data_IF_586947303549
#
_entry.id   IF_586947303549
#
_cell.length_a   1.000
_cell.length_b   1.000
_cell.length_c   1.000
_cell.angle_alpha   90.00
_cell.angle_beta   90.00
_cell.angle_gamma   90.00
#
_symmetry.space_group_name_H-M   'P 1'
#
loop_
_entity.id
_entity.type
_entity.pdbx_description
1 polymer ?
#
# COMPACT_ATOMS: atom_id res chain seq x y z
N UNK A 1 -16.05 15.57 -10.81
CA UNK A 1 -14.34 16.11 -10.77
C UNK A 1 -14.00 14.66 -10.18
N UNK A 2 -12.74 14.75 -11.24
CA UNK A 2 -12.41 12.92 -10.99
C UNK A 2 -11.15 12.49 -10.14
N UNK A 3 -11.14 12.36 -8.96
CA UNK A 3 -10.65 11.55 -8.24
C UNK A 3 -9.69 10.76 -8.69
N UNK A 4 -8.76 10.73 -9.15
CA UNK A 4 -7.80 9.93 -9.59
C UNK A 4 -6.50 9.25 -8.59
N UNK A 5 -7.08 8.52 -7.79
CA UNK A 5 -5.91 8.00 -7.01
C UNK A 5 -5.87 6.36 -6.64
N UNK A 6 -4.52 6.01 -6.38
CA UNK A 6 -4.13 4.89 -6.79
C UNK A 6 -4.44 3.48 -7.56
N UNK A 7 -4.08 3.66 -8.99
CA UNK A 7 -4.03 2.36 -9.70
C UNK A 7 -2.18 2.17 -9.49
N UNK A 8 -1.44 1.14 -9.80
CA UNK A 8 0.18 0.99 -9.65
C UNK A 8 0.64 2.25 -9.49
N UNK A 9 1.18 2.68 -8.84
CA UNK A 9 2.12 4.25 -8.67
C UNK A 9 2.77 4.58 -9.33
N UNK A 10 2.89 4.58 -10.61
CA UNK A 10 3.65 4.88 -11.83
C UNK A 10 2.90 6.35 -12.03
N UNK A 11 3.49 7.01 -11.22
CA UNK A 11 3.05 8.38 -11.07
C UNK A 11 3.80 9.56 -11.79
N UNK A 12 4.77 9.05 -13.03
CA UNK A 12 5.58 9.21 -13.64
C UNK A 12 4.65 9.78 -15.31
N UNK A 13 2.98 9.39 -14.86
CA UNK A 13 2.77 9.54 -15.87
C UNK A 13 2.47 8.03 -16.73
N UNK A 14 3.05 6.92 -16.46
CA UNK A 14 3.19 5.68 -17.21
C UNK A 14 1.97 5.00 -16.91
N UNK A 15 0.98 5.57 -15.56
CA UNK A 15 -0.41 4.33 -15.25
C UNK A 15 -1.24 5.49 -16.07
N UNK A 16 -0.56 6.53 -16.20
CA UNK A 16 -2.05 7.18 -17.00
C UNK A 16 -2.03 6.95 -18.86
N UNK A 17 -0.63 6.86 -19.00
CA UNK A 17 -0.47 6.05 -19.85
C UNK A 17 -0.72 4.57 -20.34
N UNK A 18 -0.81 3.75 -19.35
CA UNK A 18 -1.13 2.70 -19.42
C UNK A 18 -2.94 2.48 -19.59
N UNK A 19 -3.38 3.32 -18.73
CA UNK A 19 -4.90 3.45 -18.78
C UNK A 19 -5.51 3.77 -20.14
N UNK A 20 -5.09 4.68 -20.65
CA UNK A 20 -4.90 5.25 -22.32
C UNK A 20 -4.63 4.25 -23.20
N UNK A 21 -3.59 3.16 -23.11
CA UNK A 21 -3.45 2.37 -23.77
C UNK A 21 -4.57 0.92 -23.63
N UNK A 22 -4.71 1.05 -22.55
CA UNK A 22 -6.12 -0.25 -22.30
C UNK A 22 -7.25 -0.22 -22.63
N UNK A 23 -7.99 1.77 -22.42
CA UNK A 23 -8.97 1.71 -23.18
C UNK A 23 -8.94 2.00 -24.21
N UNK A 24 -8.04 1.72 -25.43
CA UNK A 24 -7.87 1.60 -26.36
C UNK A 24 -8.17 -0.22 -26.90
N UNK A 25 -7.76 -0.73 -25.77
CA UNK A 25 -7.44 -1.88 -26.14
C UNK A 25 -8.95 -2.94 -25.86
N UNK A 26 -8.61 -4.47 -26.23
CA UNK A 26 -9.87 -4.91 -26.54
C UNK A 26 -11.19 -5.14 -25.66
N UNK A 27 -12.30 -4.90 -25.91
CA UNK A 27 -13.32 -4.61 -24.72
C UNK A 27 -14.26 -5.86 -24.72
N UNK A 28 -13.99 -7.11 -25.89
CA UNK A 28 -14.72 -8.53 -25.76
C UNK A 28 -14.87 -9.10 -24.35
N UNK A 29 -15.60 -8.98 -23.50
CA UNK A 29 -15.70 -10.14 -22.31
C UNK A 29 -14.94 -11.26 -22.56
N UNK A 30 -15.31 -11.73 -23.33
CA UNK A 30 -14.85 -13.54 -23.31
C UNK A 30 -13.32 -13.31 -23.86
N UNK A 31 -12.36 -12.14 -24.27
CA UNK A 31 -11.43 -12.51 -24.58
C UNK A 31 -10.65 -11.50 -23.37
N UNK A 32 -11.13 -10.71 -22.76
CA UNK A 32 -10.52 -10.19 -21.20
C UNK A 32 -10.71 -11.16 -20.01
N UNK A 33 -11.73 -12.13 -20.04
CA UNK A 33 -11.86 -13.49 -19.35
C UNK A 33 -10.91 -14.26 -19.91
N UNK A 34 -10.38 -14.74 -20.87
CA UNK A 34 -9.17 -15.31 -21.54
C UNK A 34 -7.67 -14.51 -20.82
N UNK A 35 -7.65 -13.66 -21.15
CA UNK A 35 -6.33 -12.58 -20.66
C UNK A 35 -6.42 -12.73 -19.29
N UNK A 36 -7.35 -12.87 -18.96
CA UNK A 36 -6.91 -12.88 -17.09
C UNK A 36 -6.93 -14.02 -16.63
N UNK A 37 -7.46 -15.22 -17.03
CA UNK A 37 -6.92 -16.86 -17.22
C UNK A 37 -5.55 -16.75 -17.26
N UNK A 38 -5.35 -16.49 -18.54
CA UNK A 38 -3.53 -16.86 -18.64
C UNK A 38 -2.30 -16.23 -17.73
N UNK A 39 -2.98 -15.24 -17.24
CA UNK A 39 -2.08 -14.31 -16.21
C UNK A 39 -2.27 -14.80 -14.97
N UNK A 40 -3.06 -16.28 -15.17
CA UNK A 40 -3.07 -16.92 -13.59
C UNK A 40 -4.05 -16.39 -12.64
N UNK A 41 -5.06 -15.55 -13.30
CA UNK A 41 -5.97 -14.32 -12.47
C UNK A 41 -7.56 -15.38 -12.41
N UNK A 42 -8.16 -15.22 -11.07
CA UNK A 42 -9.61 -15.77 -11.46
C UNK A 42 -10.74 -14.83 -11.99
N UNK A 43 -11.26 -15.33 -12.71
CA UNK A 43 -12.50 -15.04 -13.40
C UNK A 43 -13.63 -14.64 -12.42
N UNK A 44 -13.72 -15.57 -11.24
CA UNK A 44 -14.91 -15.51 -10.67
C UNK A 44 -15.11 -14.71 -9.40
N UNK A 45 -13.92 -13.93 -9.40
CA UNK A 45 -13.63 -12.97 -8.49
C UNK A 45 -14.10 -11.81 -8.88
N UNK A 46 -14.10 -11.32 -10.19
CA UNK A 46 -14.71 -10.15 -10.97
C UNK A 46 -15.91 -9.91 -11.83
N UNK A 47 -16.37 -8.94 -11.41
CA UNK A 47 -17.60 -8.37 -11.83
C UNK A 47 -17.76 -7.88 -13.37
N UNK A 48 -17.79 -8.91 -13.97
CA UNK A 48 -17.24 -8.55 -15.60
C UNK A 48 -18.66 -7.54 -16.36
N UNK A 49 -19.77 -7.93 -15.96
CA UNK A 49 -21.47 -7.63 -16.88
C UNK A 49 -21.26 -6.01 -15.67
N UNK A 50 -21.80 -5.09 -15.85
CA UNK A 50 -22.33 -3.93 -15.72
C UNK A 50 -21.05 -2.63 -15.39
N UNK A 51 -20.12 -2.83 -15.45
CA UNK A 51 -19.22 -1.52 -15.68
C UNK A 51 -18.82 -1.06 -17.06
N UNK A 52 -18.24 -0.12 -17.11
CA UNK A 52 -17.92 0.39 -18.32
C UNK A 52 -16.32 0.28 -18.50
N UNK A 53 -16.03 0.26 -19.84
CA UNK A 53 -14.36 -0.38 -20.03
C UNK A 53 -13.40 0.05 -19.28
N UNK A 54 -13.12 1.57 -18.68
CA UNK A 54 -12.47 2.30 -18.02
C UNK A 54 -12.26 1.57 -16.72
N UNK A 55 -13.73 1.76 -16.12
CA UNK A 55 -13.15 1.10 -14.92
C UNK A 55 -13.27 -0.51 -14.84
N UNK A 56 -13.55 -1.23 -15.31
CA UNK A 56 -13.13 -2.44 -15.53
C UNK A 56 -12.10 -2.64 -15.63
N UNK A 57 -11.13 -1.87 -16.68
CA UNK A 57 -9.57 -1.57 -16.63
C UNK A 57 -9.01 -1.56 -15.34
N UNK A 58 -9.39 -0.05 -14.84
CA UNK A 58 -8.54 0.37 -13.33
C UNK A 58 -8.84 -0.68 -12.77
N UNK A 59 -10.01 -1.47 -12.14
CA UNK A 59 -10.06 -2.56 -11.66
C UNK A 59 -9.19 -4.04 -11.77
N UNK A 60 -9.17 -4.14 -12.78
CA UNK A 60 -7.84 -5.70 -13.36
C UNK A 60 -6.63 -4.99 -13.27
N UNK A 61 -6.29 -3.59 -13.42
CA UNK A 61 -4.78 -3.42 -13.29
C UNK A 61 -4.45 -3.35 -12.08
N UNK A 62 -5.32 -2.77 -11.30
CA UNK A 62 -5.13 -2.86 -9.80
C UNK A 62 -5.16 -4.67 -9.03
N UNK A 63 -6.29 -5.01 -9.20
CA UNK A 63 -6.36 -6.37 -8.76
C UNK A 63 -4.61 -7.05 -9.34
N UNK A 64 -4.41 -7.21 -10.49
CA UNK A 64 -3.13 -7.54 -10.94
C UNK A 64 -1.85 -7.28 -10.72
N UNK A 65 -2.16 -5.36 -10.06
CA UNK A 65 -0.88 -4.95 -9.20
C UNK A 65 -0.46 -5.58 -7.76
N UNK A 66 -1.83 -5.81 -7.14
CA UNK A 66 -1.92 -6.28 -6.30
C UNK A 66 -1.34 -7.47 -5.73
N UNK A 67 -1.86 -8.51 -7.09
CA UNK A 67 -1.42 -9.61 -6.84
C UNK A 67 -0.15 -10.08 -7.73
N UNK A 68 1.42 -9.03 -7.84
CA UNK A 68 2.46 -8.87 -8.72
C UNK A 68 1.85 -9.50 -9.93
N UNK A 69 1.09 -9.56 -10.52
CA UNK A 69 1.10 -9.98 -12.23
C UNK A 69 0.67 -9.12 -13.34
N UNK A 70 1.05 -7.80 -12.86
CA UNK A 70 0.50 -6.53 -13.47
C UNK A 70 1.48 -6.63 -14.85
N UNK A 71 2.03 -7.13 -14.79
CA UNK A 71 3.88 -7.24 -15.45
C UNK A 71 3.36 -8.33 -16.98
N UNK A 72 2.66 -8.87 -16.45
CA UNK A 72 1.96 -10.08 -17.83
C UNK A 72 0.88 -10.27 -17.99
N UNK A 73 0.07 -8.91 -17.28
CA UNK A 73 -1.36 -8.20 -17.74
C UNK A 73 -0.52 -7.58 -18.67
N UNK A 74 0.06 -6.69 -18.90
CA UNK A 74 0.81 -5.95 -19.87
C UNK A 74 1.11 -6.53 -20.99
N UNK A 75 2.13 -7.50 -21.00
CA UNK A 75 2.60 -8.56 -21.90
C UNK A 75 1.29 -9.08 -22.64
N UNK A 76 0.12 -9.68 -22.06
CA UNK A 76 -0.56 -10.24 -22.61
C UNK A 76 -1.37 -9.52 -23.33
N UNK A 77 -1.98 -8.25 -22.99
CA UNK A 77 -2.39 -7.30 -23.82
C UNK A 77 -2.03 -6.93 -24.58
N UNK A 78 -0.52 -5.76 -24.27
CA UNK A 78 0.39 -6.36 -25.43
C UNK A 78 0.21 -6.97 -27.15
N UNK A 79 0.87 -8.34 -26.55
CA UNK A 79 0.51 -9.14 -27.70
C UNK A 79 -1.17 -9.73 -28.56
N UNK A 80 -1.88 -9.34 -27.91
CA UNK A 80 -3.06 -9.56 -28.16
C UNK A 80 -3.33 -8.07 -29.03
N UNK A 81 -3.24 -6.77 -28.56
CA UNK A 81 -3.84 -5.98 -29.17
C UNK A 81 -2.54 -4.82 -29.91
N UNK A 82 -1.85 -5.07 -31.31
CA UNK A 82 -0.57 -4.51 -31.88
C UNK A 82 -0.99 -2.66 -31.70
N UNK A 83 -2.32 -2.44 -31.63
CA UNK A 83 -2.45 -0.78 -31.74
C UNK A 83 -2.20 -0.19 -30.31
N UNK A 84 -2.22 -1.20 -29.37
CA UNK A 84 -1.53 -0.14 -28.11
C UNK A 84 -0.09 -0.94 -27.93
N UNK A 85 0.72 -1.88 -28.78
CA UNK A 85 1.63 -2.08 -28.21
C UNK A 85 3.01 -1.41 -27.81
N UNK A 86 2.59 -0.14 -28.54
CA UNK A 86 4.31 0.49 -28.79
C UNK A 86 3.96 1.42 -27.27
N UNK A 87 2.95 1.74 -26.82
CA UNK A 87 2.47 2.38 -25.39
C UNK A 87 2.85 1.47 -24.52
N UNK A 88 2.05 0.44 -24.37
CA UNK A 88 2.93 -0.50 -23.53
C UNK A 88 4.07 -0.78 -23.42
N UNK A 89 4.97 -1.38 -24.22
CA UNK A 89 6.38 -1.19 -24.47
C UNK A 89 7.04 -0.26 -23.62
N UNK A 90 6.68 0.95 -23.62
CA UNK A 90 6.94 2.13 -22.98
C UNK A 90 6.97 2.07 -21.13
N UNK A 91 5.40 1.62 -20.97
CA UNK A 91 4.96 1.26 -19.74
C UNK A 91 5.83 0.10 -19.31
N UNK A 92 6.26 -0.73 -19.86
CA UNK A 92 7.37 -1.98 -19.86
C UNK A 92 8.61 -1.50 -19.08
N UNK A 93 9.24 -0.46 -20.67
CA UNK A 93 10.00 -0.43 -20.46
C UNK A 93 10.33 0.76 -19.21
N UNK A 94 9.21 1.51 -18.65
CA UNK A 94 9.52 2.47 -17.71
C UNK A 94 9.67 2.10 -16.19
N UNK A 95 9.26 0.16 -15.99
CA UNK A 95 8.78 -0.78 -15.34
C UNK A 95 10.18 -1.86 -14.86
N UNK A 96 10.93 -1.56 -16.46
CA UNK A 96 12.47 -2.77 -15.69
C UNK A 96 13.22 -2.00 -14.67
N UNK A 97 13.51 -3.14 -14.22
CA UNK A 97 14.45 -2.03 -12.85
C UNK A 97 15.42 -1.40 -13.75
N UNK A 98 15.12 -0.49 -13.12
CA UNK A 98 16.23 0.78 -13.33
C UNK A 98 17.17 1.05 -12.33
N UNK A 99 18.36 0.22 -13.01
CA UNK A 99 19.24 0.15 -11.66
C UNK A 99 19.44 1.02 -10.34
N UNK A 100 19.54 0.28 -9.51
CA UNK A 100 18.81 1.24 -8.07
C UNK A 100 20.00 2.10 -7.20
N UNK A 101 19.84 3.04 -8.16
CA UNK A 101 20.91 3.98 -7.46
C UNK A 101 21.19 4.13 -6.09
N UNK A 102 19.90 3.87 -5.28
CA UNK A 102 20.06 4.05 -3.97
C UNK A 102 19.65 2.79 -3.16
N UNK A 103 21.15 2.48 -3.02
CA UNK A 103 21.38 1.41 -2.20
C UNK A 103 21.18 1.76 -0.70
N UNK A 104 20.66 1.61 0.01
CA UNK A 104 21.14 1.45 1.80
C UNK A 104 21.51 0.69 2.67
N UNK A 105 22.01 -0.01 2.97
CA UNK A 105 22.61 -1.61 3.29
C UNK A 105 21.73 -2.26 4.68
N UNK A 106 21.24 -0.86 5.25
CA UNK A 106 20.06 -0.90 6.08
C UNK A 106 18.98 -0.16 5.89
N UNK A 107 18.14 -1.46 5.21
CA UNK A 107 16.80 -1.19 4.57
C UNK A 107 15.56 -0.70 5.35
N UNK A 108 15.99 -1.14 6.77
CA UNK A 108 14.95 -0.09 7.43
C UNK A 108 14.79 1.63 8.05
N UNK A 109 16.51 1.83 7.32
CA UNK A 109 16.62 3.43 6.92
C UNK A 109 16.43 3.83 5.79
N UNK A 110 16.26 3.01 4.99
CA UNK A 110 15.99 3.60 3.57
C UNK A 110 14.91 4.35 3.21
N UNK A 111 15.37 5.96 2.89
CA UNK A 111 14.65 6.82 2.58
C UNK A 111 14.04 7.18 1.16
N UNK A 112 14.49 6.51 0.11
CA UNK A 112 14.29 6.84 -0.97
C UNK A 112 13.36 5.01 -0.91
N UNK A 113 12.51 4.91 -0.94
CA UNK A 113 11.87 3.42 -1.85
C UNK A 113 10.58 3.25 -3.02
N UNK A 114 10.77 1.81 -3.17
CA UNK A 114 10.06 1.67 -4.43
C UNK A 114 10.85 1.52 -5.80
N UNK A 115 10.88 1.05 -7.05
CA UNK A 115 11.57 1.00 -8.22
C UNK A 115 12.10 2.57 -8.29
N UNK A 116 13.72 2.26 -8.40
CA UNK A 116 14.53 2.84 -9.22
C UNK A 116 14.60 4.25 -7.69
N UNK A 117 14.49 4.04 -6.93
CA UNK A 117 14.42 4.73 -5.50
C UNK A 117 13.69 6.11 -5.69
N UNK A 118 12.87 6.37 -5.98
CA UNK A 118 12.02 7.46 -6.70
C UNK A 118 11.16 7.90 -5.96
N UNK A 119 10.64 7.27 -4.55
CA UNK A 119 9.42 7.77 -3.34
C UNK A 119 10.67 7.83 -2.45
N UNK A 120 10.14 9.55 -2.17
CA UNK A 120 10.99 9.99 -0.75
C UNK A 120 10.08 9.24 0.48
N UNK A 121 10.33 8.51 1.35
CA UNK A 121 9.90 8.61 2.53
C UNK A 121 10.46 9.20 3.70
N UNK A 122 10.05 10.59 3.90
CA UNK A 122 9.90 11.50 4.81
C UNK A 122 10.08 11.06 6.88
N UNK A 123 10.82 11.30 7.04
CA UNK A 123 10.82 11.31 8.90
C UNK A 123 9.68 10.55 9.28
N UNK A 124 10.37 9.00 9.59
CA UNK A 124 9.58 7.81 9.95
C UNK A 124 10.36 7.30 11.11
N UNK A 125 11.38 7.91 11.86
CA UNK A 125 12.56 7.27 12.66
C UNK A 125 11.45 5.98 13.71
N UNK A 126 10.84 6.93 14.02
CA UNK A 126 9.56 6.04 14.86
C UNK A 126 9.43 4.27 14.28
N UNK A 127 8.33 4.85 13.59
CA UNK A 127 7.92 3.81 12.54
C UNK A 127 8.93 2.41 12.45
N UNK A 128 10.29 2.93 11.55
CA UNK A 128 10.92 1.96 11.44
C UNK A 128 11.24 1.14 12.74
N UNK A 129 11.82 1.98 13.62
CA UNK A 129 12.09 1.56 15.18
C UNK A 129 11.09 0.00 15.35
N UNK A 130 9.85 0.86 14.91
CA UNK A 130 8.93 -0.03 15.33
C UNK A 130 8.21 -1.17 14.54
N UNK A 131 8.78 -1.20 13.30
CA UNK A 131 8.67 -2.24 12.10
C UNK A 131 9.71 -3.28 12.73
N UNK A 132 11.32 -2.71 12.85
CA UNK A 132 11.95 -3.81 13.65
C UNK A 132 11.46 -4.14 14.63
N UNK A 133 10.73 -3.87 15.68
CA UNK A 133 10.51 -4.78 16.56
C UNK A 133 9.34 -5.77 16.49
N UNK A 134 8.58 -5.23 15.60
CA UNK A 134 7.39 -5.81 15.06
C UNK A 134 8.53 -7.29 14.56
N UNK A 135 9.20 -7.39 13.34
CA UNK A 135 9.96 -8.22 12.84
C UNK A 135 11.14 -9.25 13.60
N UNK A 136 10.76 -8.97 14.78
CA UNK A 136 11.91 -9.22 15.83
C UNK A 136 11.18 -10.23 16.97
N UNK A 137 9.62 -10.16 16.51
CA UNK A 137 8.54 -11.07 16.93
C UNK A 137 7.78 -10.30 18.86
N UNK A 138 8.41 -9.64 19.33
CA UNK A 138 7.80 -8.61 20.23
C UNK A 138 6.15 -8.20 20.22
N UNK A 139 5.72 -7.94 18.72
CA UNK A 139 4.65 -7.04 18.65
C UNK A 139 4.08 -7.33 17.24
N UNK A 140 2.52 -7.81 17.15
CA UNK A 140 2.04 -8.15 16.48
C UNK A 140 1.25 -7.51 16.02
N UNK A 141 0.70 -6.37 16.45
CA UNK A 141 -0.02 -5.27 16.44
C UNK A 141 0.64 -3.75 16.25
N UNK A 142 0.23 -3.01 14.99
CA UNK A 142 0.47 -1.63 15.46
C UNK A 142 -0.34 -1.13 14.73
N UNK A 143 -0.62 0.32 15.86
CA UNK A 143 -1.60 1.56 15.31
C UNK A 143 -0.98 2.59 14.89
N UNK A 144 -1.18 3.11 13.90
CA UNK A 144 -0.45 4.61 13.34
C UNK A 144 -1.53 5.45 13.69
N UNK A 145 -1.34 6.38 14.46
CA UNK A 145 -2.28 7.30 14.39
C UNK A 145 -1.56 8.75 13.98
N UNK A 146 -2.21 9.40 14.18
CA UNK A 146 -1.82 10.93 13.61
C UNK A 146 -3.17 11.86 12.56
N UNK A 147 -2.77 13.61 12.78
CA UNK A 147 -3.98 14.34 12.15
C UNK A 147 -3.86 13.68 10.94
N UNK A 148 -5.03 14.39 10.03
CA UNK A 148 -5.38 13.88 8.57
C UNK A 148 -4.25 15.17 8.08
N UNK A 149 -3.39 14.62 6.46
CA UNK A 149 -1.96 14.79 6.15
C UNK A 149 -1.02 14.33 6.89
N UNK A 150 -0.75 13.77 8.22
CA UNK A 150 0.38 13.55 8.68
C UNK A 150 1.37 12.21 8.03
N UNK A 151 0.34 11.46 6.45
CA UNK A 151 0.87 10.62 6.08
C UNK A 151 1.15 9.37 6.66
N UNK A 152 -0.24 8.52 7.00
CA UNK A 152 -0.47 7.68 7.54
C UNK A 152 -0.70 6.25 6.48
N UNK A 153 -1.32 6.83 5.47
CA UNK A 153 -1.08 6.15 4.08
C UNK A 153 0.14 5.86 3.66
N UNK A 154 0.31 7.23 3.73
CA UNK A 154 1.88 7.10 2.52
C UNK A 154 3.33 6.08 3.45
N UNK A 155 3.11 5.77 4.82
CA UNK A 155 3.78 4.58 5.77
C UNK A 155 3.77 3.27 5.27
N UNK A 156 2.76 3.09 4.27
CA UNK A 156 2.35 1.46 3.59
C UNK A 156 3.31 1.35 2.60
N UNK A 157 4.30 2.50 2.16
CA UNK A 157 5.14 2.20 1.06
C UNK A 157 6.53 1.70 1.91
N UNK A 158 6.30 2.29 2.75
CA UNK A 158 8.02 1.95 3.71
C UNK A 158 7.51 0.62 4.14
N UNK A 159 6.65 0.41 5.05
CA UNK A 159 5.84 -1.36 5.53
C UNK A 159 6.17 -1.83 3.88
N UNK A 160 5.72 -1.85 3.06
CA UNK A 160 5.64 -2.80 2.03
C UNK A 160 7.40 -2.27 1.44
N UNK A 161 7.99 -1.65 1.02
CA UNK A 161 9.69 -1.86 1.20
C UNK A 161 10.37 -2.67 1.78
N UNK A 162 10.09 -2.29 3.39
CA UNK A 162 10.63 -3.68 4.40
C UNK A 162 10.28 -4.98 3.87
N UNK A 163 8.83 -4.95 3.57
CA UNK A 163 8.51 -6.87 3.55
C UNK A 163 8.79 -6.95 2.55
N UNK A 164 8.24 -6.47 1.43
CA UNK A 164 8.66 -7.16 -0.33
C UNK A 164 9.68 -6.99 -0.95
N UNK A 165 10.55 -6.40 -0.66
CA UNK A 165 11.58 -6.70 -1.39
C UNK A 165 13.11 -7.24 -0.72
N UNK A 166 12.64 -7.88 0.97
CA UNK A 166 13.71 -8.68 1.16
C UNK A 166 13.30 -10.32 1.10
N UNK A 167 14.59 -11.01 0.15
CA UNK A 167 13.88 -12.28 -0.38
C UNK A 167 14.22 -13.40 0.66
N UNK A 168 14.37 -13.40 1.29
CA UNK A 168 14.39 -13.91 2.60
C UNK A 168 12.68 -13.89 3.31
N UNK A 169 12.02 -12.83 3.62
CA UNK A 169 10.74 -13.01 3.85
C UNK A 169 9.89 -13.41 2.55
N UNK A 170 9.24 -14.73 3.13
CA UNK A 170 7.84 -15.11 2.24
C UNK A 170 6.67 -14.61 3.20
N UNK A 171 6.68 -13.75 3.30
CA UNK A 171 4.93 -13.19 3.73
C UNK A 171 4.33 -12.28 2.75
N UNK A 172 2.73 -12.87 3.21
CA UNK A 172 1.36 -11.68 2.03
C UNK A 172 1.48 -10.31 2.65
N UNK A 173 1.89 -9.11 1.85
CA UNK A 173 1.71 -8.23 2.25
C UNK A 173 -0.26 -7.46 2.09
N UNK A 174 -0.93 -7.94 2.91
CA UNK A 174 -2.21 -7.36 2.21
C UNK A 174 -3.12 -6.02 2.49
N UNK A 175 -3.13 -5.66 1.70
CA UNK A 175 -3.49 -3.65 1.93
C UNK A 175 -5.62 -4.37 2.21
N UNK A 176 -5.91 -3.44 2.93
CA UNK A 176 -7.43 -3.27 3.38
C UNK A 176 -7.58 -1.60 3.16
N UNK A 177 -7.56 -0.78 1.40
CA UNK A 177 -8.06 1.15 1.70
C UNK A 177 -9.78 1.14 2.07
N UNK A 178 -9.93 1.87 2.80
CA UNK A 178 -11.66 1.91 2.90
C UNK A 178 -11.57 2.88 1.83
N UNK A 179 -10.63 3.94 1.95
CA UNK A 179 -11.01 5.23 0.75
C UNK A 179 -11.16 4.95 -0.82
N UNK A 180 -10.61 3.74 -1.06
CA UNK A 180 -10.63 2.80 -2.53
C UNK A 180 -10.93 1.99 -2.70
N UNK A 181 -11.43 0.98 -1.81
CA UNK A 181 -11.97 -0.63 -1.81
C UNK A 181 -13.44 -0.28 -2.08
N UNK A 182 -14.32 0.97 -1.64
CA UNK A 182 -15.34 1.37 -1.42
C UNK A 182 -15.78 2.60 -1.41
N UNK A 183 -17.05 2.90 -2.35
CA UNK A 183 -17.25 4.25 -2.56
C UNK A 183 -18.48 4.75 -1.77
N UNK A 184 -19.08 3.94 -1.24
CA UNK A 184 -20.04 4.32 -0.17
C UNK A 184 -19.76 4.04 1.64
N UNK A 185 -20.90 3.81 2.46
CA UNK A 185 -20.21 3.26 3.64
C UNK A 185 -20.25 2.07 3.92
N UNK A 186 -19.00 1.71 4.22
CA UNK A 186 -18.79 0.01 4.80
C UNK A 186 -19.40 -0.56 6.11
N UNK A 187 -19.84 -1.31 5.71
CA UNK A 187 -19.95 -2.30 6.90
C UNK A 187 -19.52 -3.41 7.23
N UNK A 188 -19.40 -4.08 8.37
CA UNK A 188 -18.59 -4.99 8.89
C UNK A 188 -18.59 -6.72 7.69
N UNK A 189 -19.79 -6.79 7.28
CA UNK A 189 -20.07 -7.71 6.79
C UNK A 189 -18.99 -7.74 5.31
N UNK A 190 -19.23 -6.10 4.97
CA UNK A 190 -18.44 -6.03 3.26
C UNK A 190 -16.50 -5.89 3.76
N UNK A 191 -16.75 -5.19 5.15
CA UNK A 191 -14.78 -5.52 5.55
C UNK A 191 -14.21 -6.69 5.30
N UNK A 192 -15.11 -7.52 6.11
CA UNK A 192 -14.64 -9.05 6.55
C UNK A 192 -15.09 -10.17 5.30
N UNK A 193 -15.75 -9.83 4.24
CA UNK A 193 -15.79 -10.02 2.94
C UNK A 193 -14.87 -10.19 2.64
N UNK A 194 -13.74 -8.90 2.35
CA UNK A 194 -13.05 -8.21 1.24
C UNK A 194 -11.71 -8.87 2.06
N UNK A 195 -11.70 -8.89 3.40
CA UNK A 195 -10.68 -9.48 3.93
C UNK A 195 -10.12 -10.73 3.45
N UNK A 196 -11.80 -11.39 3.72
CA UNK A 196 -11.46 -12.89 3.91
C UNK A 196 -11.32 -13.58 2.06
N UNK A 197 -11.72 -12.57 1.43
CA UNK A 197 -11.24 -12.51 -0.18
C UNK A 197 -9.95 -12.29 -0.51
N UNK A 198 -9.02 -11.17 0.19
CA UNK A 198 -7.81 -11.01 -0.45
C UNK A 198 -6.77 -12.09 0.50
N UNK A 199 -7.58 -12.97 1.27
CA UNK A 199 -6.66 -14.22 1.75
C UNK A 199 -6.87 -15.58 1.24
N UNK A 200 -8.17 -15.02 0.12
CA UNK A 200 -8.06 -16.88 -0.55
C UNK A 200 -9.36 -17.52 0.52
N UNK A 201 -10.13 -16.60 1.34
CA UNK A 201 -10.58 -17.52 2.48
C UNK A 201 -12.02 -17.20 1.49
N UNK A 202 -12.57 -18.63 1.29
CA UNK A 202 -14.14 -18.67 1.14
C UNK A 202 -15.62 -19.26 1.95
N UNK A 203 -16.28 -18.41 1.74
CA UNK A 203 -17.82 -19.06 2.24
C UNK A 203 -17.78 -17.92 3.92
N UNK A 204 -17.58 -16.94 3.87
CA UNK A 204 -18.28 -16.33 5.51
C UNK A 204 -19.78 -15.91 4.26
N UNK A 205 -20.66 -16.23 5.47
CA UNK A 205 -21.61 -16.20 5.36
C UNK A 205 -22.14 -14.65 6.22
N UNK A 206 -22.89 -13.93 5.39
CA UNK A 206 -23.74 -13.07 5.91
C UNK A 206 -24.32 -13.46 7.22
N UNK A 207 -24.48 -12.22 8.39
CA UNK A 207 -25.17 -12.76 9.46
C UNK A 207 -26.96 -12.20 9.34
N UNK A 208 -27.51 -12.86 10.33
CA UNK A 208 -29.07 -12.43 10.12
C UNK A 208 -29.09 -10.92 10.28
N UNK A 209 -29.54 -9.90 9.39
CA UNK A 209 -29.37 -8.52 9.49
C UNK A 209 -30.68 -7.98 10.75
N UNK A 210 -31.27 -8.81 11.49
CA UNK A 210 -32.15 -8.67 12.60
C UNK A 210 -31.35 -8.60 13.88
N UNK A 211 -29.67 -9.13 13.81
CA UNK A 211 -29.23 -9.53 14.94
C UNK A 211 -28.25 -7.80 15.16
N UNK A 212 -27.96 -7.27 16.05
CA UNK A 212 -27.49 -5.85 16.56
C UNK A 212 -26.28 -6.28 15.76
N UNK A 213 -25.64 -5.18 15.67
CA UNK A 213 -24.88 -4.61 14.29
C UNK A 213 -23.17 -5.07 15.01
N UNK A 214 -23.08 -4.77 16.61
CA UNK A 214 -21.97 -5.19 17.91
C UNK A 214 -21.83 -6.88 17.75
N UNK A 215 -23.01 -7.72 17.57
CA UNK A 215 -23.01 -8.86 17.62
C UNK A 215 -22.96 -9.70 16.29
N UNK A 216 -23.47 -9.16 15.59
CA UNK A 216 -23.25 -9.58 14.05
C UNK A 216 -21.64 -9.17 13.55
N UNK A 217 -20.58 -8.29 13.66
CA UNK A 217 -19.48 -7.77 13.58
C UNK A 217 -18.19 -8.93 14.49
N UNK A 218 -18.70 -9.26 15.68
CA UNK A 218 -18.07 -10.84 16.39
C UNK A 218 -18.20 -11.76 15.41
N UNK A 219 -19.57 -12.21 15.18
CA UNK A 219 -19.82 -13.78 14.66
C UNK A 219 -19.38 -13.69 13.09
N UNK A 220 -19.22 -12.57 12.56
CA UNK A 220 -18.32 -12.00 11.35
C UNK A 220 -16.74 -12.77 11.55
N UNK A 221 -16.11 -11.80 12.75
CA UNK A 221 -14.92 -12.16 12.57
C UNK A 221 -14.64 -13.88 13.52
N UNK A 222 -15.63 -14.47 13.82
CA UNK A 222 -15.39 -15.51 15.13
C UNK A 222 -15.35 -16.66 13.08
N UNK A 223 -16.22 -16.46 12.50
CA UNK A 223 -16.44 -17.15 11.05
C UNK A 223 -14.94 -17.07 10.62
N UNK A 224 -14.57 -15.71 10.53
CA UNK A 224 -13.14 -15.36 9.49
C UNK A 224 -12.08 -16.01 10.21
N UNK A 225 -11.94 -16.08 11.48
CA UNK A 225 -11.41 -17.38 11.88
C UNK A 225 -11.39 -18.41 12.39
N UNK A 226 -12.25 -18.97 12.12
CA UNK A 226 -12.56 -20.48 12.09
C UNK A 226 -12.33 -20.92 10.60
N UNK A 227 -12.50 -20.30 9.56
CA UNK A 227 -11.73 -20.28 8.71
C UNK A 227 -10.28 -20.33 8.22
N UNK A 228 -9.82 -18.53 8.48
CA UNK A 228 -8.49 -18.70 8.55
C UNK A 228 -7.51 -19.98 8.85
N UNK A 229 -7.57 -20.75 10.09
CA UNK A 229 -6.57 -21.49 10.76
C UNK A 229 -6.45 -22.77 10.08
N UNK A 230 -7.37 -22.77 8.31
CA UNK A 230 -7.37 -23.76 7.78
C UNK A 230 -6.67 -23.59 6.67
N UNK A 231 -5.70 -22.31 6.73
CA UNK A 231 -5.00 -21.78 5.76
C UNK A 231 -3.41 -21.85 5.71
N UNK A 232 -2.36 -22.55 5.16
CA UNK A 232 -1.19 -22.21 4.95
C UNK A 232 -0.47 -21.72 6.10
N UNK A 233 0.44 -22.19 6.87
CA UNK A 233 1.19 -21.79 7.75
C UNK A 233 1.96 -20.84 6.58
N UNK A 234 2.16 -19.36 7.03
CA UNK A 234 2.44 -17.93 5.83
C UNK A 234 2.33 -17.20 6.46
N UNK A 235 3.75 -16.28 7.16
CA UNK A 235 3.38 -15.11 7.85
C UNK A 235 2.69 -13.99 6.54
N UNK A 236 1.96 -13.57 7.38
CA UNK A 236 0.81 -12.71 6.10
C UNK A 236 0.78 -11.05 7.15
N UNK A 237 0.99 -10.12 6.77
CA UNK A 237 0.86 -9.02 7.33
C UNK A 237 -0.37 -7.91 6.72
N UNK A 238 -1.53 -7.63 7.39
CA UNK A 238 -2.56 -7.08 7.18
C UNK A 238 -2.74 -5.36 7.51
N UNK A 239 -2.50 -5.00 6.11
CA UNK A 239 -2.46 -2.74 6.58
C UNK A 239 -4.35 -2.50 6.22
N UNK A 240 -4.74 -2.35 7.23
CA UNK A 240 -6.10 -1.50 7.15
C UNK A 240 -5.94 -0.18 7.14
N UNK A 241 -6.12 0.68 6.35
CA UNK A 241 -6.09 1.94 6.26
C UNK A 241 -7.18 2.72 6.26
N UNK A 242 -7.25 3.96 6.83
CA UNK A 242 -8.43 4.32 7.01
C UNK A 242 -9.72 4.18 7.68
N UNK A 243 -9.09 4.01 8.52
CA UNK A 243 -10.17 3.46 10.00
C UNK A 243 -11.22 4.88 10.73
N UNK A 244 -10.46 5.98 10.26
CA UNK A 244 -11.09 7.48 10.81
C UNK A 244 -12.21 8.24 9.40
N UNK A 245 -12.60 7.55 8.35
CA UNK A 245 -13.40 8.14 7.91
C UNK A 245 -14.37 7.93 7.85
N UNK A 246 -15.25 8.79 7.73
CA UNK A 246 -16.84 9.08 8.23
C UNK A 246 -17.61 8.12 6.91
N UNK A 247 -16.74 7.16 6.25
CA UNK A 247 -17.88 6.39 5.59
C UNK A 247 -18.01 5.21 6.42
N UNK A 248 -16.85 5.37 7.73
CA UNK A 248 -16.89 3.85 8.01
C UNK A 248 -18.31 3.52 9.23
N UNK A 249 -18.54 2.13 9.20
CA UNK A 249 -19.66 2.16 10.43
C UNK A 249 -18.98 1.58 11.37
N UNK A 250 -18.82 1.77 12.33
CA UNK A 250 -18.67 1.70 14.02
C UNK A 250 -18.29 0.02 13.42
N UNK A 251 -19.48 -0.58 13.47
CA UNK A 251 -19.06 -1.99 13.60
C UNK A 251 -17.99 -2.65 12.75
N UNK A 252 -17.07 -1.45 12.04
CA UNK A 252 -15.97 -1.99 11.37
C UNK A 252 -14.87 -1.54 12.41
N UNK A 253 -15.08 -0.67 13.19
CA UNK A 253 -13.98 -0.59 14.59
C UNK A 253 -13.73 -2.07 15.54
N UNK A 254 -15.55 -2.16 15.45
CA UNK A 254 -15.38 -3.59 16.23
C UNK A 254 -15.23 -4.76 16.11
N UNK A 255 -15.46 -4.77 15.04
CA UNK A 255 -14.70 -6.06 14.00
C UNK A 255 -13.19 -6.08 14.07
N UNK A 256 -12.18 -4.33 13.32
CA UNK A 256 -10.95 -4.08 13.71
C UNK A 256 -10.22 -5.02 15.26
N UNK A 257 -11.33 -4.50 16.05
CA UNK A 257 -10.55 -4.62 17.67
C UNK A 257 -10.80 -6.04 18.04
N UNK A 258 -12.03 -6.38 17.59
CA UNK A 258 -11.96 -8.34 17.57
C UNK A 258 -11.11 -8.98 17.00
N UNK A 259 -10.84 -8.46 15.70
CA UNK A 259 -8.90 -9.14 14.64
C UNK A 259 -8.29 -8.72 16.01
N UNK A 260 -7.95 -7.71 16.54
CA UNK A 260 -6.88 -7.24 17.35
C UNK A 260 -6.75 -8.53 18.43
N UNK A 261 -8.10 -8.71 19.13
CA UNK A 261 -8.16 -10.01 20.02
C UNK A 261 -7.76 -11.23 19.86
N UNK A 262 -8.38 -11.55 18.26
CA UNK A 262 -8.05 -12.74 18.19
C UNK A 262 -6.62 -13.04 17.87
N UNK A 263 -5.68 -11.86 17.40
CA UNK A 263 -4.19 -12.20 17.00
C UNK A 263 -3.34 -12.19 18.79
N UNK A 264 -4.10 -11.39 20.02
CA UNK A 264 -3.49 -11.64 20.89
C UNK A 264 -3.59 -13.11 21.56
N UNK A 265 -4.95 -13.62 21.25
CA UNK A 265 -4.93 -14.89 21.97
C UNK A 265 -5.02 -16.18 21.09
N UNK A 266 -3.59 -15.52 19.96
CA UNK A 266 -2.89 -16.38 19.00
C UNK A 266 -3.53 -17.53 18.03
N UNK A 267 -5.37 -16.85 17.74
CA UNK A 267 -6.12 -17.75 16.96
C UNK A 267 -6.10 -17.31 15.71
N UNK A 268 -5.23 -15.93 15.58
CA UNK A 268 -4.87 -16.08 13.75
C UNK A 268 -3.52 -15.89 13.67
N UNK A 269 -2.47 -17.29 14.05
CA UNK A 269 -1.11 -17.16 14.32
C UNK A 269 -0.32 -16.93 12.66
N UNK A 270 0.79 -16.42 12.75
CA UNK A 270 1.20 -15.74 11.72
C UNK A 270 0.62 -14.47 11.12
N UNK A 271 -0.32 -13.88 11.69
CA UNK A 271 -0.87 -12.67 11.00
C UNK A 271 -0.47 -11.34 12.04
N UNK A 272 0.07 -10.75 11.23
CA UNK A 272 0.36 -9.45 11.65
C UNK A 272 -0.50 -8.26 11.05
N UNK A 273 -1.14 -7.61 12.21
CA UNK A 273 -1.96 -6.70 11.98
C UNK A 273 -1.72 -5.19 12.10
N UNK A 274 -1.63 -4.25 11.02
CA UNK A 274 -1.21 -2.91 10.87
C UNK A 274 -2.15 -1.91 10.79
N UNK A 275 -2.92 -0.87 11.72
CA UNK A 275 -3.98 -0.22 11.62
C UNK A 275 -3.58 0.85 11.67
N UNK A 276 -4.22 1.96 10.80
CA UNK A 276 -4.58 3.39 10.56
C UNK A 276 -5.71 4.01 11.30
N UNK A 277 -5.70 5.29 11.67
CA UNK A 277 -7.31 6.35 12.14
C UNK A 277 -7.86 5.29 12.87
N UNK A 278 -7.47 4.06 13.60
CA UNK A 278 -8.40 3.69 14.56
C UNK A 278 -8.22 4.24 15.79
N UNK A 279 -9.13 4.45 16.96
CA UNK A 279 -8.90 5.53 18.24
C UNK A 279 -8.51 4.58 19.32
N UNK A 280 -7.84 3.55 18.94
CA UNK A 280 -7.17 2.75 20.30
C UNK A 280 -7.99 1.90 21.27
N UNK A 281 -9.00 2.21 21.47
CA UNK A 281 -9.86 1.43 22.21
C UNK A 281 -9.76 -0.09 22.72
N UNK A 282 -8.66 -0.38 22.09
CA UNK A 282 -8.52 -2.04 22.47
C UNK A 282 -8.48 -2.36 24.06
N UNK A 283 -8.53 -3.88 24.18
CA UNK A 283 -8.18 -4.50 25.48
C UNK A 283 -7.21 -4.34 26.39
N UNK A 284 -6.59 -4.20 27.51
CA UNK A 284 -5.37 -3.91 28.24
C UNK A 284 -4.90 -5.05 27.55
N UNK A 285 -5.07 -6.37 27.51
CA UNK A 285 -4.31 -7.42 26.84
C UNK A 285 -3.71 -7.19 25.48
N UNK A 286 -4.46 -6.44 24.59
CA UNK A 286 -4.16 -5.86 23.50
C UNK A 286 -3.07 -5.01 23.58
N UNK A 287 -3.19 -3.54 24.40
CA UNK A 287 -2.22 -2.66 23.92
C UNK A 287 -1.12 -3.44 25.02
N UNK A 288 -0.67 -4.61 25.62
CA UNK A 288 0.46 -4.99 26.32
C UNK A 288 1.28 -5.24 25.19
N UNK A 289 1.09 -5.68 23.75
CA UNK A 289 1.44 -6.47 22.52
C UNK A 289 1.40 -5.24 21.52
N UNK A 290 0.57 -4.02 21.81
CA UNK A 290 0.46 -3.31 20.72
C UNK A 290 1.31 -2.56 20.63
N UNK A 291 1.83 -2.07 19.30
CA UNK A 291 2.89 -0.57 18.93
C UNK A 291 2.36 0.57 18.62
N UNK A 292 2.00 1.35 19.52
CA UNK A 292 1.56 2.46 19.03
C UNK A 292 2.51 3.99 18.54
N UNK A 293 2.09 4.10 16.89
CA UNK A 293 2.86 4.86 16.47
C UNK A 293 2.34 6.06 16.31
N UNK A 294 2.95 7.48 16.71
CA UNK A 294 1.94 8.84 16.56
C UNK A 294 2.76 9.30 15.67
N UNK A 295 2.51 9.79 14.14
CA UNK A 295 2.88 10.43 13.14
C UNK A 295 2.27 12.05 13.21
N UNK A 296 3.95 12.91 13.60
CA UNK A 296 3.60 14.14 13.27
C UNK A 296 3.52 14.99 12.16
N UNK A 297 3.27 16.17 12.31
CA UNK A 297 3.51 16.79 10.91
C UNK A 297 5.08 17.01 10.92
N UNK A 298 5.27 17.03 9.24
CA UNK A 298 6.71 17.31 8.85
C UNK A 298 7.05 18.45 8.59
N UNK A 299 8.15 18.76 9.50
CA UNK A 299 9.12 19.63 9.38
C UNK A 299 10.08 19.90 8.03
N UNK A 300 10.77 21.03 7.87
CA UNK A 300 11.84 21.63 7.42
C UNK A 300 12.88 20.52 7.92
N UNK A 301 13.31 20.55 9.20
CA UNK A 301 14.26 19.32 9.86
C UNK A 301 14.36 18.07 9.16
N UNK A 302 12.74 17.62 9.29
CA UNK A 302 12.43 16.44 8.10
C UNK A 302 13.48 15.51 6.82
N UNK A 303 13.25 17.33 6.00
CA UNK A 303 14.05 17.45 4.56
C UNK A 303 14.77 17.58 4.86
N UNK A 304 15.41 18.23 5.79
CA UNK A 304 17.48 18.31 5.98
C UNK A 304 18.08 17.25 6.50
N UNK A 305 16.93 16.54 6.91
CA UNK A 305 17.75 15.14 7.38
C UNK A 305 17.33 13.53 6.27
N UNK A 306 16.49 13.85 5.59
CA UNK A 306 16.00 13.40 4.48
C UNK A 306 17.17 13.66 3.48
N UNK A 307 17.86 14.61 3.36
CA UNK A 307 18.40 15.12 1.84
C UNK A 307 20.42 14.45 2.27
N UNK A 308 20.56 15.24 3.94
CA UNK A 308 21.78 14.57 4.54
C UNK A 308 21.67 12.57 4.53
N UNK A 309 20.53 12.37 4.73
CA UNK A 309 20.74 10.64 4.68
C UNK A 309 20.60 10.55 3.29
N UNK A 310 19.99 10.91 2.48
CA UNK A 310 19.91 10.37 0.95
C UNK A 310 21.61 10.73 -0.12
N UNK A 311 22.18 12.04 0.33
CA UNK A 311 23.82 12.46 0.45
C UNK A 311 24.39 11.27 0.94
N UNK A 312 24.72 11.02 2.39
CA UNK A 312 25.60 9.96 2.80
C UNK A 312 25.49 8.64 1.91
N UNK A 313 24.60 8.27 1.93
CA UNK A 313 24.75 6.58 0.85
C UNK A 313 24.83 7.27 -0.07
N UNK A 314 24.67 8.30 -0.73
CA UNK A 314 25.40 8.68 -2.20
C UNK A 314 27.04 8.78 -2.56
N UNK A 315 27.35 8.92 -1.25
CA UNK A 315 28.99 9.45 -0.87
C UNK A 315 28.94 10.51 -1.46
N UNK A 316 28.26 11.62 -1.04
CA UNK A 316 28.80 12.69 -1.33
C UNK A 316 27.86 13.83 -0.39
N UNK A 317 28.66 13.89 1.04
CA UNK A 317 28.13 14.28 2.05
C UNK A 317 27.80 16.12 1.42
N UNK A 318 26.83 16.41 2.01
CA UNK A 318 26.43 18.43 1.80
C UNK A 318 26.68 19.06 3.08
N UNK A 319 27.34 20.29 2.59
CA UNK A 319 26.93 21.37 3.30
C UNK A 319 25.69 21.93 3.97
N UNK A 320 25.54 22.52 5.49
CA UNK A 320 24.45 22.97 5.90
C UNK A 320 23.83 24.21 4.77
N UNK A 321 24.46 24.88 4.05
CA UNK A 321 24.31 25.79 3.13
C UNK A 321 23.74 24.82 1.59
N UNK A 322 24.20 24.06 1.63
CA UNK A 322 23.73 23.20 0.20
C UNK A 322 22.29 22.31 0.64
N UNK A 323 22.14 21.88 1.40
CA UNK A 323 21.22 21.31 2.48
C UNK A 323 19.77 22.42 2.62
N UNK A 324 20.22 23.49 2.96
CA UNK A 324 19.31 24.62 3.21
C UNK A 324 18.77 24.81 1.83
N UNK A 325 19.49 25.00 0.42
CA UNK A 325 19.31 25.27 -1.15
C UNK A 325 18.18 24.40 -1.11
N UNK A 326 18.64 22.72 -1.04
CA UNK A 326 17.70 22.01 -1.59
C UNK A 326 16.26 22.09 -0.95
N UNK A 327 16.27 21.83 0.25
CA UNK A 327 14.98 22.56 1.40
C UNK A 327 14.04 23.54 0.94
N UNK A 328 14.77 24.65 0.09
CA UNK A 328 13.91 25.13 -0.12
C UNK A 328 13.64 25.30 -1.62
N UNK A 329 14.04 24.93 -2.25
CA UNK A 329 13.85 24.67 -3.55
C UNK A 329 12.25 23.25 -3.68
N UNK A 330 12.19 22.79 -2.78
CA UNK A 330 11.23 22.21 -2.24
C UNK A 330 10.03 22.39 -2.13
N UNK A 331 10.37 23.49 -0.78
CA UNK A 331 9.26 24.12 -0.58
C UNK A 331 8.86 25.39 -1.20
N UNK A 332 9.42 25.51 -2.30
CA UNK A 332 9.19 26.39 -3.16
C UNK A 332 8.43 26.04 -4.18
N UNK A 333 8.10 24.31 -4.13
CA UNK A 333 6.98 23.90 -5.25
C UNK A 333 5.71 23.26 -4.30
N UNK A 334 6.03 22.87 -2.88
CA UNK A 334 5.06 21.85 -2.43
C UNK A 334 5.18 22.91 -0.60
N UNK A 335 3.76 22.20 -0.14
CA UNK A 335 3.39 22.95 1.33
C UNK A 335 4.19 21.67 1.83
N UNK A 336 4.28 21.81 3.28
CA UNK A 336 4.69 20.79 4.02
C UNK A 336 3.43 19.98 4.59
N UNK A 337 2.28 20.42 4.43
CA UNK A 337 0.86 19.63 5.20
C UNK A 337 0.78 18.82 3.24
N UNK A 338 1.18 19.27 1.93
CA UNK A 338 1.21 18.00 0.62
C UNK A 338 2.01 17.64 0.77
N UNK A 339 1.98 15.91 1.41
CA UNK A 339 3.42 15.03 1.66
C UNK A 339 3.01 14.40 0.57
N UNK A 340 2.34 14.06 -0.36
CA UNK A 340 2.02 13.94 -1.75
C UNK A 340 3.21 14.95 -2.43
N UNK A 341 2.40 15.94 -2.77
CA UNK A 341 3.27 16.60 -3.61
C UNK A 341 5.15 16.76 -2.72
N UNK A 342 4.89 16.79 -1.84
CA UNK A 342 6.55 17.43 -1.01
C UNK A 342 7.18 15.54 -1.32
N UNK A 343 7.20 14.99 -0.58
CA UNK A 343 7.48 13.68 -1.40
C UNK A 343 7.88 13.28 -2.39
N UNK A 344 7.16 13.62 -3.04
CA UNK A 344 7.17 13.62 -4.95
C UNK A 344 8.29 14.69 -4.94
N UNK A 345 8.54 15.60 -4.79
CA UNK A 345 9.69 16.55 -5.36
C UNK A 345 10.84 16.38 -4.49
N UNK A 346 10.69 16.28 -3.02
CA UNK A 346 11.85 15.93 -2.62
C UNK A 346 12.88 13.99 -3.18
N UNK A 347 11.70 13.64 -3.77
CA UNK A 347 12.04 12.44 -4.39
C UNK A 347 12.60 12.74 -5.83
N UNK A 348 12.54 13.53 -6.37
CA UNK A 348 12.88 14.43 -7.77
C UNK A 348 14.16 14.46 -7.82
N UNK A 349 14.25 15.82 -7.01
CA UNK A 349 15.27 16.31 -6.35
C UNK A 349 16.20 15.59 -5.95
N UNK A 350 16.12 15.07 -5.02
CA UNK A 350 17.42 13.59 -4.76
C UNK A 350 18.12 13.14 -5.94
N UNK A 351 16.97 12.41 -6.78
CA UNK A 351 17.43 11.60 -7.97
C UNK A 351 18.21 12.73 -8.72
N UNK A 352 17.54 13.86 -9.14
CA UNK A 352 18.33 14.65 -10.09
C UNK A 352 20.00 15.39 -9.25
N UNK A 353 19.84 15.26 -7.82
CA UNK A 353 21.40 15.89 -7.41
C UNK A 353 22.09 14.58 -6.95
N UNK A 354 21.94 13.16 -6.72
CA UNK A 354 22.42 12.26 -6.69
C UNK A 354 22.73 11.09 -7.34
N UNK A 355 21.46 10.77 -8.35
CA UNK A 355 21.45 9.95 -9.06
C UNK A 355 22.54 9.65 -10.27
N UNK A 356 22.37 8.81 -11.29
CA UNK A 356 23.31 8.64 -12.26
C UNK A 356 23.50 9.73 -12.87
N UNK A 357 22.51 10.64 -13.56
CA UNK A 357 22.89 11.69 -14.11
C UNK A 357 23.26 12.98 -13.40
N UNK A 358 23.63 12.76 -12.20
CA UNK A 358 23.96 13.89 -10.91
C UNK A 358 24.88 13.91 -11.08
N UNK A 359 25.76 12.78 -10.25
CA UNK A 359 27.34 12.28 -9.99
C UNK A 359 28.32 11.97 -11.23
N UNK A 360 27.54 12.88 -12.12
CA UNK A 360 29.36 13.23 -13.18
C UNK A 360 29.83 14.44 -13.69
N UNK A 361 29.18 15.23 -12.69
CA UNK A 361 30.13 16.18 -12.59
C UNK A 361 31.51 16.76 -12.05
#
# INVERSE_FOLDING_TARGET
MARWVDLPDWRDGTAARLHRALEHAVWQTDRMTEIWQRVGMSPAQVVWHHQTPSALWQMLTRDASDAGKLEALIREVRDEVPAAAAELDLVLAAQAPSANWYLCADRHRSMLVGPGGKRAVLDRTHLRASLVQMLKEEYPILAIVGKAGSGKTYSRHLIKHVLCDDPAMRCDFIVIDIEHDWYDTVTAGEFITKLATKMGIDGITDVDPLVEHSRAARELVHQFVGRYRSLPRQERWVFIDGLDRTSVDPAVLIAVTQLAKEVEAGQLRDLRLIVTGHPCDFSPDVLDILLLESLDEITEHDLRQFFGHVADVAGQPLSGDELAALVDEVLAEATLTDLHALGRKAGKLAHASFGPAGGAA
#
